data_IF_047790083428
#
_entry.id   IF_047790083428
#
_cell.length_a   1.000
_cell.length_b   1.000
_cell.length_c   1.000
_cell.angle_alpha   90.00
_cell.angle_beta   90.00
_cell.angle_gamma   90.00
#
_symmetry.space_group_name_H-M   'P 1'
#
loop_
_entity.id
_entity.type
_entity.pdbx_description
1 polymer ?
#
# COMPACT_ATOMS: atom_id res chain seq x y z
N UNK A 1 30.91 -14.28 43.74
CA UNK A 1 29.55 -13.44 42.67
C UNK A 1 29.99 -13.65 41.94
N UNK A 2 29.47 -14.99 41.22
CA UNK A 2 28.89 -15.18 39.68
C UNK A 2 27.48 -14.43 38.95
N UNK A 3 28.19 -13.28 38.21
CA UNK A 3 26.94 -12.73 37.75
C UNK A 3 26.29 -13.80 36.56
N UNK A 4 25.35 -14.76 36.33
CA UNK A 4 25.24 -15.49 35.33
C UNK A 4 24.88 -14.38 34.43
N UNK A 5 25.50 -13.78 33.01
CA UNK A 5 24.95 -14.13 32.05
C UNK A 5 24.23 -14.41 31.27
N UNK A 6 22.88 -14.29 31.57
CA UNK A 6 21.59 -14.61 30.92
C UNK A 6 21.79 -14.68 30.05
N UNK A 7 21.32 -15.31 28.45
CA UNK A 7 21.58 -14.84 26.78
C UNK A 7 20.24 -13.66 26.77
N UNK A 8 20.73 -12.99 26.69
CA UNK A 8 19.47 -11.96 26.23
C UNK A 8 18.97 -12.37 25.19
N UNK A 9 17.28 -13.28 25.11
CA UNK A 9 16.80 -13.82 24.03
C UNK A 9 15.92 -12.85 23.63
N UNK A 10 16.63 -12.27 22.23
CA UNK A 10 15.75 -11.71 21.66
C UNK A 10 14.04 -12.42 21.05
N UNK A 11 13.06 -12.01 21.45
CA UNK A 11 11.83 -12.28 20.86
C UNK A 11 11.57 -11.99 19.58
N UNK A 12 11.43 -13.32 18.60
CA UNK A 12 10.95 -12.94 16.62
C UNK A 12 10.26 -11.46 17.09
N UNK A 13 9.38 -10.82 17.54
CA UNK A 13 8.54 -9.71 17.48
C UNK A 13 9.86 -8.56 17.40
N UNK A 14 10.21 -8.56 18.83
CA UNK A 14 11.77 -7.47 19.25
C UNK A 14 12.67 -7.90 17.75
N UNK A 15 13.08 -8.90 17.58
CA UNK A 15 14.00 -8.84 16.26
C UNK A 15 13.43 -8.46 14.56
N UNK A 16 11.73 -8.61 14.49
CA UNK A 16 11.13 -8.10 13.45
C UNK A 16 10.60 -6.55 13.68
N UNK A 17 11.02 -5.58 15.01
CA UNK A 17 10.56 -4.35 15.30
C UNK A 17 11.92 -3.55 14.60
N UNK A 18 13.13 -4.32 15.47
CA UNK A 18 14.52 -3.85 15.11
C UNK A 18 15.00 -3.93 14.13
N UNK A 19 14.96 -4.80 12.83
CA UNK A 19 14.78 -5.01 11.81
C UNK A 19 14.02 -3.95 10.96
N UNK A 20 12.82 -4.01 11.41
CA UNK A 20 11.91 -2.86 10.22
C UNK A 20 12.51 -1.76 10.71
N UNK A 21 13.09 -0.92 12.13
CA UNK A 21 13.58 0.39 11.99
C UNK A 21 14.51 0.73 11.81
N UNK A 22 15.88 -0.17 11.66
CA UNK A 22 16.87 -0.10 10.85
C UNK A 22 16.42 0.03 9.51
N UNK A 23 16.09 -0.91 8.44
CA UNK A 23 15.61 -0.85 7.17
C UNK A 23 14.36 -0.51 6.40
N UNK A 24 13.16 -0.09 7.21
CA UNK A 24 12.23 1.12 6.72
C UNK A 24 12.31 1.99 7.99
N UNK A 25 13.10 2.73 8.11
CA UNK A 25 12.84 3.76 8.68
C UNK A 25 11.60 4.87 8.65
N UNK A 26 10.73 5.46 9.64
CA UNK A 26 10.23 6.30 9.44
C UNK A 26 10.18 7.66 8.25
N UNK A 27 11.33 8.14 7.87
CA UNK A 27 11.46 9.05 6.83
C UNK A 27 10.68 8.39 5.90
N UNK A 28 11.82 6.93 5.01
CA UNK A 28 11.19 6.25 4.43
C UNK A 28 10.01 5.34 4.31
N UNK A 29 9.20 5.11 5.25
CA UNK A 29 8.07 5.13 5.55
C UNK A 29 7.05 6.21 5.11
N UNK A 30 7.07 7.56 5.77
CA UNK A 30 6.72 8.87 5.13
C UNK A 30 6.77 8.96 3.80
N UNK A 31 8.06 9.11 3.20
CA UNK A 31 7.98 9.15 1.36
C UNK A 31 7.29 8.26 1.08
N UNK A 32 6.88 6.40 1.66
CA UNK A 32 6.66 5.76 0.21
C UNK A 32 4.90 6.12 0.60
N UNK A 33 4.17 6.89 2.08
CA UNK A 33 3.08 7.06 2.37
C UNK A 33 2.45 8.22 1.39
N UNK A 34 3.29 9.04 0.96
CA UNK A 34 3.24 10.34 -0.15
C UNK A 34 3.56 10.08 -1.67
N UNK A 35 4.21 9.17 -1.72
CA UNK A 35 4.40 8.35 -3.21
C UNK A 35 2.90 7.61 -3.15
N UNK A 36 2.68 7.14 -2.55
CA UNK A 36 1.08 6.21 -2.23
C UNK A 36 -0.03 7.30 -2.81
N UNK A 37 -0.11 8.70 -2.07
CA UNK A 37 -0.72 9.41 -1.62
C UNK A 37 -0.85 10.25 -3.65
N UNK A 38 0.42 10.46 -3.94
CA UNK A 38 0.48 10.82 -5.15
C UNK A 38 0.24 10.17 -6.12
N UNK A 39 0.19 8.72 -6.22
CA UNK A 39 0.02 7.51 -7.21
C UNK A 39 -1.25 7.54 -8.19
N UNK A 40 -0.76 7.81 -9.01
CA UNK A 40 -1.53 8.18 -10.89
C UNK A 40 -0.72 6.65 -11.15
N UNK A 41 -2.21 6.59 -12.71
CA UNK A 41 -1.83 5.81 -13.32
C UNK A 41 -0.73 6.38 -14.54
N UNK A 42 -0.40 7.39 -14.96
CA UNK A 42 0.58 8.05 -16.07
C UNK A 42 0.33 6.93 -17.01
N UNK A 43 1.74 6.79 -17.28
CA UNK A 43 2.24 5.98 -18.36
C UNK A 43 2.40 4.09 -18.15
N UNK A 44 1.43 3.68 -17.17
CA UNK A 44 1.22 2.63 -16.29
C UNK A 44 0.23 1.78 -17.50
N UNK A 45 0.30 0.67 -17.36
CA UNK A 45 -1.14 0.11 -17.73
C UNK A 45 -1.82 -0.12 -16.54
N UNK A 46 -2.94 -0.36 -16.62
CA UNK A 46 -3.83 -0.66 -15.38
C UNK A 46 -3.22 -1.65 -14.55
N UNK A 47 -2.86 -3.06 -14.81
CA UNK A 47 -2.35 -3.50 -13.94
C UNK A 47 -0.49 -3.34 -13.04
N UNK A 48 0.37 -2.20 -14.29
CA UNK A 48 1.18 -1.48 -13.48
C UNK A 48 1.17 -0.85 -13.00
N UNK A 49 -0.35 0.07 -12.63
CA UNK A 49 -0.34 1.07 -11.70
C UNK A 49 -1.03 -0.05 -10.32
N UNK A 50 -1.76 -1.20 -10.17
CA UNK A 50 -2.47 -1.92 -9.50
C UNK A 50 -1.28 -2.11 -8.89
N UNK A 51 0.10 -2.84 -9.43
CA UNK A 51 0.74 -3.39 -8.67
C UNK A 51 1.94 -2.61 -8.22
N UNK A 52 1.88 -1.35 -8.17
CA UNK A 52 2.44 -0.53 -7.48
C UNK A 52 1.49 0.34 -6.49
N UNK A 53 -0.02 0.07 -6.49
CA UNK A 53 -0.89 0.59 -5.79
C UNK A 53 -0.32 -0.54 -4.34
N UNK A 54 -0.56 -2.08 -4.67
CA UNK A 54 -0.63 -2.92 -4.14
C UNK A 54 0.32 -2.83 -3.24
N UNK A 55 1.93 -2.07 -3.70
CA UNK A 55 3.32 -2.67 -2.92
C UNK A 55 3.39 -1.42 -2.03
N UNK A 56 2.64 0.06 -2.74
CA UNK A 56 2.71 1.53 -1.79
C UNK A 56 2.18 1.32 -0.57
N UNK A 57 0.56 0.41 -0.74
CA UNK A 57 -0.28 0.66 0.25
C UNK A 57 0.13 -0.22 1.54
N UNK A 58 1.09 -0.60 1.49
CA UNK A 58 1.78 -1.09 2.45
C UNK A 58 2.36 -0.25 3.51
N UNK A 59 2.77 0.72 3.10
CA UNK A 59 3.23 2.02 3.71
C UNK A 59 2.31 3.18 4.10
N UNK A 60 1.01 2.54 3.73
CA UNK A 60 -0.10 3.46 3.80
C UNK A 60 -1.62 2.83 4.17
N UNK A 61 -1.46 1.90 4.89
CA UNK A 61 -2.38 0.93 5.71
C UNK A 61 -3.88 1.84 5.98
N UNK A 62 -3.68 2.79 6.78
CA UNK A 62 -4.97 3.53 6.90
C UNK A 62 -5.45 4.07 5.65
N UNK A 63 -5.14 4.55 4.45
CA UNK A 63 -5.88 5.04 3.74
C UNK A 63 -6.50 3.88 2.91
N UNK A 64 -6.13 2.54 2.72
CA UNK A 64 -6.89 1.40 2.31
C UNK A 64 -7.26 0.43 3.47
N UNK A 65 -7.87 0.74 4.33
CA UNK A 65 -7.84 -0.11 5.62
C UNK A 65 -9.46 -0.73 5.64
N UNK A 66 -10.50 0.06 4.79
CA UNK A 66 -11.34 -0.89 4.18
C UNK A 66 -11.90 -0.78 2.88
N UNK A 67 -12.66 -1.86 2.20
CA UNK A 67 -12.35 -2.14 0.87
C UNK A 67 -13.22 -1.26 0.31
N UNK A 68 -13.88 0.04 0.73
CA UNK A 68 -14.67 1.52 0.83
C UNK A 68 -13.29 2.65 0.32
N UNK A 69 -12.44 2.65 1.18
CA UNK A 69 -11.35 3.07 1.55
C UNK A 69 -10.30 3.24 0.47
N UNK A 70 -9.97 1.12 0.30
CA UNK A 70 -9.33 1.16 -0.87
C UNK A 70 -10.01 1.42 -2.34
N UNK A 71 -11.09 1.02 -2.59
CA UNK A 71 -11.73 1.21 -3.54
C UNK A 71 -11.34 3.22 -4.21
N UNK A 72 -11.97 3.67 -3.14
CA UNK A 72 -12.37 5.29 -3.63
C UNK A 72 -10.57 5.75 -3.70
N UNK A 73 -9.50 5.28 -3.02
CA UNK A 73 -8.01 5.76 -3.37
C UNK A 73 -8.07 5.55 -4.85
N UNK A 74 -7.87 4.20 -5.46
CA UNK A 74 -7.79 3.60 -6.33
C UNK A 74 -8.67 3.86 -7.11
N UNK A 75 -9.88 4.31 -7.30
CA UNK A 75 -10.64 5.12 -8.62
C UNK A 75 -10.07 6.77 -8.90
N UNK A 76 -9.09 7.38 -8.28
CA UNK A 76 -8.78 8.47 -8.33
C UNK A 76 -8.07 8.53 -9.03
N UNK A 77 -6.72 7.40 -9.37
CA UNK A 77 -5.63 7.37 -9.95
C UNK A 77 -5.75 7.06 -11.29
N UNK A 78 -6.76 6.05 -12.07
CA UNK A 78 -6.68 6.10 -13.37
C UNK A 78 -7.10 7.01 -14.23
N UNK A 79 -5.76 7.18 -15.51
CA UNK A 79 -6.63 7.87 -16.43
C UNK A 79 -7.82 8.20 -16.73
N UNK A 80 -8.39 9.54 -17.34
CA UNK A 80 -9.76 9.91 -17.33
C UNK A 80 -10.32 8.90 -18.36
N UNK A 81 -9.60 8.74 -19.55
CA UNK A 81 -10.56 7.81 -20.84
C UNK A 81 -10.72 6.30 -20.17
N UNK A 82 -9.82 5.67 -18.86
CA UNK A 82 -10.14 4.76 -18.29
C UNK A 82 -11.76 4.64 -17.21
N UNK A 83 -11.54 5.84 -16.27
CA UNK A 83 -12.49 6.48 -16.12
C UNK A 83 -14.00 6.27 -15.68
N UNK A 84 -13.72 7.19 -17.88
CA UNK A 84 -15.08 6.96 -18.56
C UNK A 84 -15.93 5.74 -18.50
N UNK A 85 -14.97 4.98 -18.48
CA UNK A 85 -15.68 3.45 -19.15
C UNK A 85 -16.19 2.50 -17.97
N UNK A 86 -15.77 3.32 -16.60
CA UNK A 86 -15.62 2.73 -15.73
C UNK A 86 -17.65 3.16 -14.78
N UNK A 87 -18.52 1.87 -14.24
CA UNK A 87 -20.00 2.42 -13.78
C UNK A 87 -19.61 3.28 -12.70
N UNK A 88 -20.57 4.30 -12.44
CA UNK A 88 -20.50 5.57 -11.63
C UNK A 88 -20.34 5.28 -10.45
N UNK A 89 -20.16 4.23 -9.68
CA UNK A 89 -19.38 3.69 -8.39
C UNK A 89 -19.73 2.03 -8.25
N UNK A 90 -18.26 1.60 -8.44
CA UNK A 90 -18.42 0.13 -8.47
C UNK A 90 -18.22 -0.41 -6.84
N UNK A 91 -19.19 -1.31 -6.63
CA UNK A 91 -19.28 -1.83 -5.44
C UNK A 91 -18.15 -2.15 -4.42
N UNK A 92 -16.79 -2.61 -5.31
CA UNK A 92 -15.83 -2.79 -4.34
C UNK A 92 -14.72 -2.68 -5.38
N UNK A 93 -13.57 -2.73 -4.57
CA UNK A 93 -12.09 -2.49 -5.06
C UNK A 93 -12.21 -3.27 -5.80
N UNK A 94 -12.11 -4.75 -5.90
CA UNK A 94 -12.32 -5.62 -6.73
C UNK A 94 -13.17 -5.64 -7.96
N UNK A 95 -14.47 -5.34 -7.60
CA UNK A 95 -15.25 -4.70 -8.83
C UNK A 95 -15.02 -3.60 -9.63
N UNK A 96 -14.42 -2.67 -9.30
CA UNK A 96 -13.34 -1.50 -9.80
C UNK A 96 -12.33 -1.88 -10.74
N UNK A 97 -11.71 -2.80 -10.46
CA UNK A 97 -10.64 -3.37 -10.78
C UNK A 97 -10.81 -4.17 -12.07
N UNK A 98 -11.21 -4.98 -12.32
CA UNK A 98 -12.23 -6.04 -13.32
C UNK A 98 -12.73 -5.16 -14.44
N UNK A 99 -13.87 -3.76 -13.30
CA UNK A 99 -14.01 -2.89 -14.46
C UNK A 99 -12.72 -1.95 -15.32
N UNK A 100 -11.63 -1.59 -14.88
CA UNK A 100 -10.56 -0.78 -15.00
C UNK A 100 -9.75 -1.92 -16.05
N UNK A 101 -9.80 -3.02 -15.65
CA UNK A 101 -8.65 -3.69 -16.62
C UNK A 101 -9.44 -4.47 -17.85
N UNK A 102 -10.76 -4.13 -17.91
CA UNK A 102 -11.33 -4.11 -19.28
C UNK A 102 -11.74 -2.83 -20.18
N UNK A 103 -11.07 -1.52 -19.75
CA UNK A 103 -11.34 -0.30 -19.93
C UNK A 103 -10.05 -0.22 -21.35
#
# INVERSE_FOLDING_TARGET
>A
SGSKNRPNTLTWNEFLTKFADKYTPPIYRNRKKDEFLELKQNELSIAGYELQFVRLSKCASEEVSTDELRRDKFERGPRLEVREKIAIKPPSYGALLEAALRA
#
